data_IF_099503893796
#
_entry.id   IF_099503893796
#
_cell.length_a   1.000
_cell.length_b   1.000
_cell.length_c   1.000
_cell.angle_alpha   90.00
_cell.angle_beta   90.00
_cell.angle_gamma   90.00
#
_symmetry.space_group_name_H-M   'P 1'
#
loop_
_entity.id
_entity.type
_entity.pdbx_description
1 polymer ?
#
# COMPACT_ATOMS: atom_id res chain seq x y z
N UNK A 1 7.17 -12.05 1.27
CA UNK A 1 7.45 -11.26 -0.25
C UNK A 1 8.61 -11.32 -0.87
N UNK A 2 8.53 -12.68 -1.64
CA UNK A 2 10.12 -12.91 -2.48
C UNK A 2 10.88 -11.74 -2.92
N UNK A 3 10.13 -10.77 -3.86
CA UNK A 3 11.68 -9.82 -4.05
C UNK A 3 11.70 -8.61 -3.43
N UNK A 4 11.30 -8.59 -2.25
CA UNK A 4 11.64 -7.93 -1.62
C UNK A 4 12.55 -8.20 -0.30
N UNK A 5 12.77 -9.46 -0.42
CA UNK A 5 13.87 -9.88 0.51
C UNK A 5 14.88 -10.65 -0.54
N UNK A 6 14.62 -10.72 -1.52
CA UNK A 6 15.85 -11.03 -2.36
C UNK A 6 17.27 -10.68 -2.64
N UNK A 7 18.20 -11.12 -2.69
CA UNK A 7 19.54 -10.12 -3.55
C UNK A 7 18.92 -8.88 -4.64
N UNK A 8 18.14 -9.14 -5.03
CA UNK A 8 17.68 -8.31 -6.66
C UNK A 8 16.40 -7.44 -5.44
N UNK A 9 16.01 -7.48 -4.61
CA UNK A 9 15.25 -6.53 -3.68
C UNK A 9 16.27 -5.15 -2.72
N UNK A 10 15.79 -6.06 -1.47
CA UNK A 10 16.63 -5.50 -0.22
C UNK A 10 18.19 -6.42 0.03
N UNK A 11 18.15 -7.47 -0.54
CA UNK A 11 19.11 -7.99 -0.48
C UNK A 11 19.54 -8.58 1.38
N UNK A 12 18.64 -8.99 2.27
CA UNK A 12 18.80 -9.46 3.67
C UNK A 12 19.53 -10.38 3.67
N UNK A 13 20.89 -10.29 4.30
CA UNK A 13 21.71 -11.88 4.30
C UNK A 13 20.94 -13.10 5.22
N UNK A 14 21.22 -14.27 4.17
CA UNK A 14 20.43 -15.48 4.55
C UNK A 14 19.09 -15.80 4.06
N UNK A 15 18.73 -14.88 3.19
CA UNK A 15 17.13 -15.12 2.23
C UNK A 15 17.46 -16.23 1.56
N UNK A 16 18.72 -16.75 0.94
CA UNK A 16 19.00 -17.77 0.13
C UNK A 16 18.84 -19.09 0.88
N UNK A 17 19.46 -19.51 1.76
CA UNK A 17 19.15 -20.25 3.31
C UNK A 17 17.55 -20.74 3.61
N UNK A 18 16.90 -19.49 3.67
CA UNK A 18 15.97 -19.65 4.29
C UNK A 18 14.48 -20.02 3.36
N UNK A 19 15.17 -19.50 1.49
CA UNK A 19 14.21 -19.84 0.95
C UNK A 19 14.91 -21.56 -0.25
N UNK A 20 15.36 -21.89 0.13
CA UNK A 20 15.66 -23.25 -0.44
C UNK A 20 14.89 -24.24 -0.57
N UNK A 21 14.54 -24.75 -1.41
CA UNK A 21 13.06 -25.69 -1.60
C UNK A 21 13.72 -26.89 -0.22
N UNK A 22 14.78 -27.11 0.13
CA UNK A 22 14.99 -28.22 0.83
C UNK A 22 15.25 -27.69 2.56
N UNK A 23 15.08 -25.90 2.82
CA UNK A 23 15.44 -25.17 3.89
C UNK A 23 15.26 -25.92 5.40
N UNK A 24 16.54 -26.28 5.91
CA UNK A 24 15.93 -27.04 7.51
C UNK A 24 16.44 -25.58 8.24
N UNK A 25 16.83 -24.28 7.54
CA UNK A 25 16.83 -22.64 8.05
C UNK A 25 15.47 -21.95 8.41
N UNK A 26 14.97 -21.29 9.37
CA UNK A 26 13.93 -20.88 9.60
C UNK A 26 13.83 -19.31 9.87
N UNK A 27 15.01 -19.24 10.02
CA UNK A 27 15.52 -17.17 10.46
C UNK A 27 16.51 -17.05 9.25
N UNK A 28 16.21 -15.44 8.64
CA UNK A 28 17.06 -14.63 8.35
C UNK A 28 18.29 -14.42 9.15
N UNK A 29 19.96 -15.18 8.41
CA UNK A 29 20.72 -14.65 9.37
C UNK A 29 21.21 -12.88 10.06
N UNK A 30 20.51 -12.22 8.71
CA UNK A 30 20.99 -10.84 8.64
C UNK A 30 19.94 -9.82 9.70
N UNK A 31 19.13 -10.81 10.49
CA UNK A 31 18.00 -9.89 11.26
C UNK A 31 18.51 -10.34 12.65
N UNK A 32 18.64 -9.40 13.39
CA UNK A 32 19.36 -10.10 15.04
C UNK A 32 18.70 -8.96 15.96
N UNK A 33 18.39 -8.95 16.84
CA UNK A 33 17.16 -8.50 17.74
C UNK A 33 18.32 -8.14 19.02
N UNK A 34 18.79 -6.67 19.12
CA UNK A 34 19.60 -6.30 20.40
C UNK A 34 19.43 -6.15 21.57
N UNK A 35 18.54 -5.70 21.47
CA UNK A 35 17.44 -5.35 22.91
C UNK A 35 15.86 -4.99 22.41
N UNK A 36 14.94 -4.58 23.59
CA UNK A 36 13.47 -4.82 23.32
C UNK A 36 13.60 -3.50 22.44
N UNK A 37 14.23 -2.37 22.02
CA UNK A 37 13.90 -1.33 21.10
C UNK A 37 14.93 -1.27 20.08
N UNK A 38 15.80 -2.19 19.96
CA UNK A 38 16.80 -2.09 18.84
C UNK A 38 17.21 -3.20 17.95
N UNK A 39 16.96 -3.89 17.04
CA UNK A 39 17.68 -4.70 15.97
C UNK A 39 18.25 -4.33 15.00
N UNK A 40 19.12 -5.19 14.29
CA UNK A 40 19.62 -5.02 13.03
C UNK A 40 19.91 -5.92 12.16
N UNK A 41 19.79 -4.78 11.02
CA UNK A 41 19.51 -5.56 9.43
C UNK A 41 20.84 -5.71 9.05
N UNK A 42 21.59 -6.84 8.48
CA UNK A 42 22.78 -7.28 7.46
C UNK A 42 22.23 -7.44 6.05
N UNK A 43 22.80 -6.55 5.29
CA UNK A 43 22.55 -7.20 4.01
C UNK A 43 23.23 -7.30 3.02
N UNK A 44 23.81 -8.53 2.37
CA UNK A 44 24.45 -9.20 1.38
C UNK A 44 25.31 -7.87 0.69
N UNK A 45 24.64 -7.13 0.47
CA UNK A 45 25.42 -6.03 -0.51
C UNK A 45 24.91 -4.33 -0.01
N UNK A 46 25.88 -3.48 -0.16
CA UNK A 46 25.24 -1.72 0.14
C UNK A 46 23.53 -1.63 -0.98
N UNK A 47 22.76 -1.18 -0.03
CA UNK A 47 21.50 -1.04 -1.08
C UNK A 47 20.91 0.78 -0.22
N UNK A 48 21.17 1.41 -1.48
CA UNK A 48 20.94 2.76 -0.84
C UNK A 48 19.60 2.91 -1.10
N UNK A 49 18.97 2.27 -1.38
CA UNK A 49 17.07 2.37 -1.40
C UNK A 49 17.12 1.94 -0.57
N UNK A 50 17.70 1.38 0.71
CA UNK A 50 16.84 0.59 1.84
C UNK A 50 16.33 0.92 2.41
N UNK A 51 16.25 2.03 3.09
CA UNK A 51 15.63 3.13 3.55
C UNK A 51 14.23 3.32 3.29
N UNK A 52 14.20 3.88 1.86
CA UNK A 52 12.77 4.12 0.86
C UNK A 52 12.05 2.54 0.69
N UNK A 53 12.52 1.59 0.84
CA UNK A 53 12.23 0.27 0.38
C UNK A 53 11.23 -0.12 1.75
N UNK A 54 11.87 0.06 3.20
CA UNK A 54 11.67 -0.28 4.45
C UNK A 54 9.89 0.38 4.77
N UNK A 55 10.05 1.67 4.51
CA UNK A 55 8.77 2.54 4.08
C UNK A 55 7.29 1.63 3.83
N UNK A 56 7.63 0.64 2.76
CA UNK A 56 6.52 0.07 2.31
C UNK A 56 5.71 -1.05 3.56
N UNK A 57 4.22 -0.84 3.18
CA UNK A 57 3.55 -1.58 4.14
C UNK A 57 3.60 -3.00 3.93
N UNK A 58 4.57 -3.88 3.58
CA UNK A 58 5.12 -5.14 3.72
C UNK A 58 6.22 -4.84 5.06
N UNK A 59 6.32 -4.08 5.42
CA UNK A 59 7.46 -3.65 6.42
C UNK A 59 7.09 -3.43 7.57
N UNK A 60 5.58 -2.81 7.98
CA UNK A 60 5.25 -2.70 8.97
C UNK A 60 5.31 -3.38 10.01
N UNK A 61 5.74 -2.99 11.59
CA UNK A 61 5.55 -3.87 12.58
C UNK A 61 4.59 -4.39 12.84
N UNK A 62 4.63 -5.83 12.80
CA UNK A 62 2.87 -6.42 13.19
C UNK A 62 2.92 -6.43 14.86
N UNK A 63 2.30 -6.66 15.78
CA UNK A 63 2.49 -6.53 17.52
C UNK A 63 2.15 -8.27 17.49
N UNK A 64 2.37 -8.85 18.86
CA UNK A 64 2.58 -10.25 18.99
C UNK A 64 0.71 -10.69 18.98
N UNK A 65 0.07 -9.59 19.25
CA UNK A 65 -1.37 -10.33 18.65
C UNK A 65 -1.92 -10.80 17.76
N UNK A 66 -1.24 -10.16 16.47
CA UNK A 66 -0.84 -11.14 15.11
C UNK A 66 -0.73 -12.37 15.07
N UNK A 67 0.65 -12.63 15.46
CA UNK A 67 1.28 -14.10 15.75
C UNK A 67 0.21 -14.87 16.38
N UNK A 68 -0.19 -14.67 17.57
CA UNK A 68 -1.12 -15.48 18.36
C UNK A 68 -2.66 -15.62 17.53
N UNK A 69 -3.37 -14.83 16.76
CA UNK A 69 -5.01 -15.05 16.08
C UNK A 69 -4.77 -13.90 15.09
N UNK A 70 -4.31 -14.49 13.82
CA UNK A 70 -4.67 -13.46 12.77
C UNK A 70 -5.45 -13.15 12.43
N UNK A 71 -6.74 -14.28 12.66
CA UNK A 71 -8.48 -13.62 11.98
C UNK A 71 -8.96 -12.52 12.85
N UNK A 72 -8.64 -12.66 14.19
CA UNK A 72 -8.90 -12.11 15.47
C UNK A 72 -8.26 -10.76 15.28
N UNK A 73 -7.04 -10.04 14.66
CA UNK A 73 -6.47 -9.33 14.22
C UNK A 73 -6.77 -9.32 12.98
N UNK A 74 -7.34 -9.42 11.89
CA UNK A 74 -7.87 -8.73 10.69
C UNK A 74 -9.70 -8.33 11.09
N UNK A 75 -10.04 -8.53 12.15
CA UNK A 75 -11.49 -8.34 12.66
C UNK A 75 -10.70 -7.10 13.56
N UNK A 76 -10.16 -6.80 13.99
CA UNK A 76 -9.67 -5.69 15.03
C UNK A 76 -7.96 -5.34 15.09
N UNK A 77 -7.81 -4.32 13.86
CA UNK A 77 -6.34 -4.02 13.58
C UNK A 77 -5.66 -3.46 14.66
N UNK A 78 -4.43 -3.67 15.01
CA UNK A 78 -3.97 -2.75 16.00
C UNK A 78 -2.74 -2.09 14.76
N UNK A 79 -2.49 -0.64 14.39
CA UNK A 79 -1.51 0.03 13.80
C UNK A 79 -0.51 0.69 14.50
N UNK A 80 0.63 1.40 14.43
CA UNK A 80 0.92 2.25 14.99
C UNK A 80 0.96 4.09 14.41
N UNK A 81 -0.61 4.01 13.72
CA UNK A 81 -0.20 5.18 12.85
C UNK A 81 -1.50 6.36 13.71
N UNK A 82 -1.55 7.72 12.97
CA UNK A 82 -2.40 8.60 13.75
C UNK A 82 -3.44 8.17 13.67
N UNK A 83 -4.29 6.86 13.47
CA UNK A 83 -5.56 6.76 13.61
C UNK A 83 -5.98 5.50 14.02
N UNK A 84 -6.81 4.89 14.80
CA UNK A 84 -7.22 4.09 15.50
C UNK A 84 -8.28 3.19 14.76
N UNK A 85 -7.96 1.68 14.41
CA UNK A 85 -9.40 1.18 13.95
C UNK A 85 -10.97 1.51 14.92
N UNK A 86 -11.98 1.29 14.24
CA UNK A 86 -12.88 1.87 15.10
C UNK A 86 -13.86 0.44 14.68
N UNK A 87 -14.10 0.49 13.83
CA UNK A 87 -15.16 -0.28 13.09
C UNK A 87 -14.95 -0.73 11.76
N UNK A 88 -15.34 -2.02 10.89
CA UNK A 88 -15.51 -2.51 9.74
C UNK A 88 -16.81 -3.43 9.58
N UNK A 89 -17.52 -3.10 8.17
CA UNK A 89 -19.16 -3.27 8.08
C UNK A 89 -18.30 -4.00 6.61
N UNK A 90 -18.52 -5.16 6.07
CA UNK A 90 -17.71 -5.93 5.45
C UNK A 90 -18.42 -5.43 3.85
N UNK A 91 -17.87 -4.89 2.91
CA UNK A 91 -17.92 -4.31 1.99
C UNK A 91 -18.54 -3.15 1.60
N UNK A 92 -18.70 -2.50 2.76
CA UNK A 92 -19.29 -1.24 3.26
C UNK A 92 -18.42 -0.47 3.19
N UNK A 93 -18.20 -0.37 4.26
CA UNK A 93 -17.37 0.79 5.28
C UNK A 93 -15.94 0.38 6.07
N UNK A 94 -15.19 0.91 6.72
CA UNK A 94 -14.33 0.52 7.13
C UNK A 94 -14.32 2.10 8.43
N UNK A 95 -14.60 2.39 9.43
CA UNK A 95 -14.49 3.73 10.53
C UNK A 95 -13.01 3.15 11.47
N UNK A 96 -12.40 4.29 10.80
CA UNK A 96 -11.63 4.42 12.03
C UNK A 96 -11.41 6.21 12.77
N UNK A 97 -10.46 6.28 13.99
CA UNK A 97 -10.73 7.81 14.70
C UNK A 97 -9.46 8.05 15.12
N UNK A 98 -9.12 9.52 15.09
CA UNK A 98 -7.76 9.97 15.89
C UNK A 98 -7.04 9.23 16.96
N UNK A 99 -5.92 9.09 16.73
CA UNK A 99 -5.41 8.45 18.02
C UNK A 99 -4.88 9.56 18.68
N UNK A 100 -4.79 9.99 20.39
CA UNK A 100 -4.67 11.40 20.49
C UNK A 100 -3.44 10.83 21.05
N UNK A 101 -2.71 9.64 21.54
CA UNK A 101 -1.52 9.26 21.96
C UNK A 101 -0.50 9.22 20.59
N UNK A 102 -0.58 9.62 19.40
CA UNK A 102 0.34 9.26 18.76
C UNK A 102 1.29 10.33 19.00
N UNK A 103 2.71 9.68 18.57
CA UNK A 103 3.89 10.58 19.08
C UNK A 103 4.47 11.05 17.42
N UNK A 104 4.04 10.36 16.47
CA UNK A 104 4.94 10.87 15.53
C UNK A 104 4.53 12.14 14.95
N UNK A 105 5.24 12.81 14.24
CA UNK A 105 4.82 13.95 13.82
C UNK A 105 3.86 14.18 13.10
N UNK A 106 2.91 13.09 11.71
CA UNK A 106 2.01 13.65 11.09
C UNK A 106 0.59 13.59 12.22
N UNK A 107 0.29 14.16 12.96
CA UNK A 107 -1.06 13.65 13.67
C UNK A 107 -2.56 14.07 12.72
N UNK A 108 -3.21 13.33 13.30
CA UNK A 108 -4.63 13.01 13.01
C UNK A 108 -4.97 14.84 12.47
N UNK A 109 -5.39 15.26 11.73
CA UNK A 109 -6.21 16.72 11.60
C UNK A 109 -7.66 16.60 11.45
N UNK A 110 -8.15 15.53 11.78
CA UNK A 110 -9.92 15.41 11.90
C UNK A 110 -10.03 14.15 12.86
N UNK A 111 -10.90 14.10 13.49
CA UNK A 111 -11.12 13.45 14.56
C UNK A 111 -11.63 12.04 14.10
N UNK A 112 -12.70 11.91 12.92
CA UNK A 112 -13.30 10.69 12.73
C UNK A 112 -12.63 10.67 10.76
N UNK A 113 -12.35 9.63 10.03
CA UNK A 113 -12.81 9.17 8.79
C UNK A 113 -13.11 7.45 9.06
N UNK A 114 -14.41 8.08 7.28
CA UNK A 114 -14.79 6.70 7.11
C UNK A 114 -13.96 6.35 5.77
N UNK A 115 -13.80 5.22 5.32
CA UNK A 115 -13.61 4.68 4.14
C UNK A 115 -14.65 4.16 3.18
N UNK A 116 -15.64 4.28 2.71
CA UNK A 116 -16.63 3.76 2.20
C UNK A 116 -16.21 2.99 0.89
N UNK A 117 -16.54 1.92 0.62
CA UNK A 117 -16.38 0.84 -0.34
C UNK A 117 -17.53 1.01 -1.62
N UNK A 118 -17.29 1.18 -2.43
CA UNK A 118 -18.04 1.00 -3.86
C UNK A 118 -17.73 -0.06 -4.74
N UNK A 119 -18.42 -0.37 -5.30
CA UNK A 119 -18.60 -1.30 -6.65
C UNK A 119 -17.94 -0.90 -7.92
N UNK A 120 -18.04 0.31 -8.16
CA UNK A 120 -17.73 1.13 -9.16
C UNK A 120 -17.06 2.26 -8.78
N UNK A 121 -16.03 3.16 -9.67
CA UNK A 121 -15.42 4.54 -9.20
C UNK A 121 -16.88 5.64 -9.74
N UNK A 122 -17.32 5.20 -10.83
CA UNK A 122 -18.58 6.00 -11.36
C UNK A 122 -19.34 6.46 -10.28
N UNK A 123 -19.96 5.42 -8.88
CA UNK A 123 -20.87 5.34 -7.79
C UNK A 123 -20.21 6.56 -7.03
N UNK A 124 -18.60 6.49 -6.90
CA UNK A 124 -18.23 7.24 -5.88
C UNK A 124 -17.97 8.53 -6.17
N UNK A 125 -18.02 8.85 -7.70
CA UNK A 125 -17.39 10.37 -8.25
C UNK A 125 -18.88 10.70 -8.19
N UNK A 126 -20.17 9.73 -8.06
CA UNK A 126 -21.22 10.59 -8.00
C UNK A 126 -21.87 11.04 -7.00
N UNK A 127 -21.44 10.24 -5.67
CA UNK A 127 -21.14 10.89 -4.30
C UNK A 127 -20.40 11.87 -4.04
N UNK A 128 -19.36 12.35 -4.61
CA UNK A 128 -18.63 13.04 -4.46
C UNK A 128 -18.99 14.52 -5.23
N UNK A 129 -20.00 14.37 -6.57
CA UNK A 129 -20.23 15.28 -7.16
C UNK A 129 -21.59 15.52 -6.13
N UNK A 130 -22.63 14.96 -5.77
CA UNK A 130 -23.65 15.28 -4.56
C UNK A 130 -23.33 15.54 -3.37
N UNK A 131 -21.74 15.75 -3.38
CA UNK A 131 -21.86 15.85 -1.52
C UNK A 131 -22.01 14.92 -0.53
N UNK A 132 -22.01 13.87 -0.94
CA UNK A 132 -22.17 12.61 0.01
C UNK A 132 -21.12 11.96 0.47
N UNK A 133 -19.94 12.21 -0.17
CA UNK A 133 -18.36 11.79 -0.73
C UNK A 133 -17.55 12.94 -0.30
N UNK A 134 -16.74 13.06 0.76
CA UNK A 134 -15.45 14.28 1.03
C UNK A 134 -14.93 13.84 -0.29
N UNK A 135 -13.50 13.27 -0.51
CA UNK A 135 -12.66 12.29 -1.21
C UNK A 135 -12.82 10.91 -2.30
N UNK A 136 -12.71 11.52 -3.28
CA UNK A 136 -11.57 10.07 -4.23
C UNK A 136 -10.93 10.55 -4.67
N UNK A 137 -9.94 9.64 -5.14
CA UNK A 137 -8.30 9.42 -5.75
C UNK A 137 -8.69 9.46 -7.33
N UNK A 138 -9.52 8.73 -7.76
CA UNK A 138 -9.57 8.60 -9.24
C UNK A 138 -11.02 9.35 -10.21
N UNK A 139 -10.95 10.07 -11.02
CA UNK A 139 -11.85 10.24 -11.49
C UNK A 139 -12.12 8.79 -12.86
N UNK A 140 -13.74 9.01 -12.75
CA UNK A 140 -13.88 7.81 -13.92
C UNK A 140 -13.45 8.18 -15.38
N UNK A 141 -13.53 7.42 -16.29
CA UNK A 141 -12.93 7.77 -17.67
C UNK A 141 -13.77 8.43 -18.44
N UNK A 142 -15.38 8.37 -18.01
CA UNK A 142 -16.48 8.78 -18.43
C UNK A 142 -16.45 10.69 -18.43
N UNK A 143 -15.89 10.82 -16.89
CA UNK A 143 -16.10 11.89 -16.56
C UNK A 143 -14.55 12.92 -17.09
N UNK A 144 -13.82 12.18 -17.48
CA UNK A 144 -12.74 13.06 -17.95
C UNK A 144 -13.01 13.13 -19.76
N UNK A 145 -13.53 12.62 -20.19
CA UNK A 145 -14.14 12.52 -21.40
C UNK A 145 -14.69 14.31 -21.32
N UNK A 146 -13.96 15.06 -22.31
CA UNK A 146 -14.34 16.32 -22.36
C UNK A 146 -13.98 17.22 -21.31
N UNK A 147 -13.51 16.79 -19.85
CA UNK A 147 -13.09 17.53 -19.04
C UNK A 147 -14.42 17.56 -18.18
N UNK A 148 -15.46 16.96 -18.53
CA UNK A 148 -16.75 17.39 -17.72
C UNK A 148 -16.55 17.73 -16.02
N UNK A 149 -15.52 16.86 -15.23
CA UNK A 149 -15.26 16.92 -14.08
C UNK A 149 -14.83 18.29 -13.61
N UNK A 150 -14.11 19.28 -14.05
CA UNK A 150 -13.89 20.55 -14.30
C UNK A 150 -15.27 20.94 -13.47
N UNK A 151 -16.10 21.42 -14.48
CA UNK A 151 -17.64 21.67 -14.33
C UNK A 151 -18.23 20.85 -13.54
N UNK A 152 -18.39 19.70 -12.80
CA UNK A 152 -18.87 18.86 -12.30
C UNK A 152 -18.23 19.49 -10.62
N UNK A 153 -17.08 19.06 -10.38
CA UNK A 153 -16.54 19.04 -9.25
C UNK A 153 -16.26 21.18 -8.78
N UNK A 154 -16.60 21.87 -9.44
CA UNK A 154 -16.73 22.89 -9.56
C UNK A 154 -15.45 23.92 -8.77
N UNK A 155 -14.39 23.24 -9.54
CA UNK A 155 -12.85 23.51 -7.85
C UNK A 155 -12.39 22.98 -7.16
N UNK A 156 -13.48 21.98 -6.99
CA UNK A 156 -12.96 20.89 -5.77
C UNK A 156 -12.26 20.14 -6.27
N UNK A 157 -10.69 20.35 -6.82
CA UNK A 157 -9.92 18.59 -7.19
C UNK A 157 -8.74 19.55 -7.02
N UNK A 158 -7.87 18.28 -7.40
CA UNK A 158 -6.13 18.69 -7.10
C UNK A 158 -5.60 18.50 -8.30
N UNK A 159 -4.72 18.47 -9.05
CA UNK A 159 -4.27 17.93 -9.97
C UNK A 159 -2.91 17.49 -9.92
N UNK A 160 -2.92 16.58 -9.71
CA UNK A 160 -0.99 16.13 -9.53
C UNK A 160 -0.60 15.13 -11.20
N UNK A 161 0.65 15.72 -11.53
CA UNK A 161 1.21 15.64 -12.60
C UNK A 161 1.71 13.92 -12.21
N UNK A 162 1.00 12.81 -13.19
CA UNK A 162 1.68 11.50 -12.73
C UNK A 162 3.59 11.53 -13.30
N UNK A 163 4.00 11.50 -12.31
CA UNK A 163 5.56 10.88 -12.11
C UNK A 163 5.79 9.15 -11.94
N UNK A 164 6.75 8.43 -13.01
CA UNK A 164 7.33 7.31 -12.45
C UNK A 164 5.95 6.42 -12.90
N UNK A 165 4.93 6.54 -12.90
CA UNK A 165 3.70 6.03 -13.70
C UNK A 165 3.62 5.55 -15.06
N UNK A 166 3.59 4.56 -16.13
CA UNK A 166 3.68 5.03 -17.67
C UNK A 166 2.71 3.44 -17.78
N UNK A 167 1.41 3.26 -18.80
CA UNK A 167 0.64 2.65 -19.51
C UNK A 167 1.43 2.38 -21.06
N UNK A 168 1.47 0.80 -20.65
CA UNK A 168 2.21 0.14 -22.05
C UNK A 168 1.21 -0.86 -22.59
N UNK A 169 1.23 -1.20 -24.02
CA UNK A 169 0.54 -2.29 -25.06
C UNK A 169 1.79 -3.18 -25.09
N UNK A 170 1.92 -4.06 -24.17
CA UNK A 170 2.93 -5.02 -24.74
C UNK A 170 2.85 -6.31 -25.86
N UNK A 171 2.91 -6.22 -26.95
CA UNK A 171 2.95 -7.59 -27.98
C UNK A 171 4.04 -8.50 -27.82
N UNK A 172 3.21 -9.42 -27.78
CA UNK A 172 4.56 -10.83 -27.78
C UNK A 172 5.72 -10.99 -29.38
N UNK A 173 6.54 -10.65 -28.77
CA UNK A 173 7.32 -10.61 -29.84
C UNK A 173 8.25 -12.24 -30.65
N UNK A 174 7.79 -13.38 -29.93
CA UNK A 174 7.90 -14.75 -30.07
C UNK A 174 6.64 -14.43 -31.38
N UNK A 175 5.57 -14.22 -31.51
CA UNK A 175 4.88 -14.94 -32.06
C UNK A 175 4.81 -13.40 -34.06
N UNK A 176 4.84 -14.81 -34.55
CA UNK A 176 5.29 -13.77 -35.73
C UNK A 176 4.17 -13.11 -36.48
N UNK A 177 2.71 -13.17 -36.03
CA UNK A 177 2.09 -11.85 -36.57
C UNK A 177 2.37 -10.41 -35.85
N UNK A 178 3.31 -10.39 -35.08
CA UNK A 178 3.85 -9.41 -34.50
C UNK A 178 5.00 -8.29 -35.28
N UNK A 179 5.32 -9.05 -36.08
CA UNK A 179 6.94 -9.43 -36.80
C UNK A 179 6.47 -7.53 -37.77
N UNK A 180 5.11 -7.82 -38.11
CA UNK A 180 5.29 -6.36 -38.92
C UNK A 180 4.66 -4.95 -38.15
N UNK A 181 5.91 -4.43 -38.25
CA UNK A 181 5.80 -3.02 -37.50
C UNK A 181 4.54 -1.55 -38.15
N UNK A 182 4.45 -2.03 -38.77
CA UNK A 182 3.01 -1.28 -39.77
C UNK A 182 1.69 -1.89 -39.04
N UNK A 183 1.64 -2.71 -38.34
CA UNK A 183 0.01 -2.90 -37.46
C UNK A 183 0.28 -1.92 -36.39
#
# INVERSE_FOLDING_TARGET
NQYFFSPDGLGIAGYDAVSAEDATVKELSGLKVVDDYTFTVELSAPNSLFETIVGYSAFFPMPDSFFADPKAFEAMPIGNGPFQFVSRTPSVSIEVKAFPEYKGERKAQVENVQFKLYQSVDAAYADVVANNLDIIDTIPAAALAGNVWQTDLAGRFIEKPLSSVFQSISFPLYDKKFDNVDL
#
